data_IF_265195871028
#
_entry.id   IF_265195871028
#
_cell.length_a   1.000
_cell.length_b   1.000
_cell.length_c   1.000
_cell.angle_alpha   90.00
_cell.angle_beta   90.00
_cell.angle_gamma   90.00
#
_symmetry.space_group_name_H-M   'P 1'
#
loop_
_entity.id
_entity.type
_entity.pdbx_description
1 polymer ?
#
# COMPACT_ATOMS: atom_id res chain seq x y z
N UNK A 1 12.13 22.34 17.07
CA UNK A 1 12.82 21.87 16.02
C UNK A 1 13.54 20.88 16.31
N UNK A 2 13.13 19.50 15.78
CA UNK A 2 13.88 18.73 15.83
C UNK A 2 14.85 18.29 13.94
N UNK A 3 15.98 19.04 14.53
CA UNK A 3 17.26 18.68 13.84
C UNK A 3 17.90 17.15 14.03
N UNK A 4 17.46 16.47 12.86
CA UNK A 4 18.64 15.16 13.21
C UNK A 4 17.44 13.75 13.05
N UNK A 5 16.30 13.94 12.68
CA UNK A 5 15.83 13.18 12.01
C UNK A 5 15.63 12.50 10.53
N UNK A 6 16.36 11.46 9.98
CA UNK A 6 16.48 10.71 9.28
C UNK A 6 14.94 10.69 9.02
N UNK A 7 14.16 10.47 7.87
CA UNK A 7 12.95 10.13 7.37
C UNK A 7 13.57 9.12 6.15
N UNK A 8 13.46 7.88 6.53
CA UNK A 8 13.38 7.21 5.02
C UNK A 8 12.64 7.20 4.27
N UNK A 9 12.52 7.74 2.84
CA UNK A 9 11.56 8.39 1.66
C UNK A 9 11.75 7.15 0.56
N UNK A 10 10.65 6.35 0.38
CA UNK A 10 11.29 5.83 -1.32
C UNK A 10 10.58 6.24 -2.31
N UNK A 11 11.07 6.82 -3.22
CA UNK A 11 11.06 7.25 -4.33
C UNK A 11 10.84 6.14 -5.63
N UNK A 12 9.66 6.67 -6.39
CA UNK A 12 9.35 5.75 -7.30
C UNK A 12 9.75 6.07 -8.83
N UNK A 13 10.63 5.40 -9.57
CA UNK A 13 10.68 6.64 -10.70
C UNK A 13 10.26 5.71 -11.94
N UNK A 14 9.19 6.19 -12.95
CA UNK A 14 8.38 5.47 -13.59
C UNK A 14 9.10 5.72 -15.33
N UNK A 15 9.34 4.64 -15.64
CA UNK A 15 9.91 4.52 -17.56
C UNK A 15 8.79 4.77 -18.11
N UNK A 16 8.58 5.73 -19.08
CA UNK A 16 7.41 5.86 -20.01
C UNK A 16 7.34 5.34 -20.77
N UNK A 17 9.06 4.44 -21.63
CA UNK A 17 8.30 3.39 -23.03
C UNK A 17 7.98 2.04 -22.09
N UNK A 18 8.39 1.44 -20.67
CA UNK A 18 7.59 0.89 -20.29
C UNK A 18 6.00 1.10 -20.07
N UNK A 19 5.88 2.31 -19.63
CA UNK A 19 4.34 1.82 -19.39
C UNK A 19 3.49 2.21 -20.61
N UNK A 20 4.22 3.11 -21.54
CA UNK A 20 3.77 2.67 -22.90
C UNK A 20 3.34 1.58 -23.74
N UNK A 21 4.25 0.15 -23.70
CA UNK A 21 4.28 -0.52 -23.87
C UNK A 21 2.97 -1.77 -22.96
N UNK A 22 3.41 -1.11 -21.92
CA UNK A 22 2.00 -2.17 -21.09
C UNK A 22 0.65 -1.58 -21.32
N UNK A 23 0.03 -0.14 -21.72
CA UNK A 23 -0.61 0.40 -21.82
C UNK A 23 -1.13 1.15 -20.22
N UNK A 24 -0.01 1.22 -19.31
CA UNK A 24 -0.84 2.09 -18.10
C UNK A 24 -0.43 3.21 -18.15
N UNK A 25 -0.73 4.21 -17.03
CA UNK A 25 -0.65 5.73 -17.17
C UNK A 25 -0.03 5.68 -15.69
N UNK A 26 0.46 6.72 -15.19
CA UNK A 26 1.01 6.68 -13.92
C UNK A 26 -0.29 6.66 -12.99
N UNK A 27 -1.27 7.57 -13.47
CA UNK A 27 -2.70 7.15 -12.63
C UNK A 27 -3.00 6.06 -11.99
N UNK A 28 -3.09 5.65 -12.63
CA UNK A 28 -3.33 3.90 -12.70
C UNK A 28 -1.84 3.53 -11.81
N UNK A 29 -1.22 3.40 -11.48
CA UNK A 29 0.13 3.30 -10.98
C UNK A 29 -0.24 3.45 -9.60
N UNK A 30 -0.17 4.97 -9.52
CA UNK A 30 -1.04 5.29 -7.84
C UNK A 30 -1.81 5.00 -6.89
N UNK A 31 -3.00 4.61 -8.40
CA UNK A 31 -3.71 4.03 -7.25
C UNK A 31 -3.90 2.39 -7.02
N UNK A 32 -2.59 1.90 -7.58
CA UNK A 32 -2.47 0.02 -7.37
C UNK A 32 -1.48 0.43 -6.01
N UNK A 33 -0.64 1.79 -6.25
CA UNK A 33 0.42 1.64 -5.01
C UNK A 33 -0.60 2.25 -3.63
N UNK A 34 -1.62 2.88 -3.60
CA UNK A 34 -2.23 3.69 -2.58
C UNK A 34 -3.65 1.98 -2.22
N UNK A 35 -3.82 1.42 -3.47
CA UNK A 35 -4.67 0.12 -2.95
C UNK A 35 -3.97 -1.16 -2.19
N UNK A 36 -2.32 -1.12 -2.29
CA UNK A 36 -1.70 -2.07 -1.39
C UNK A 36 -1.49 -1.30 -0.01
N UNK A 37 -1.27 -0.38 0.03
CA UNK A 37 -1.54 0.96 1.66
C UNK A 37 -2.75 0.80 2.10
N UNK A 38 -3.88 -0.24 2.60
CA UNK A 38 -4.71 0.10 2.71
C UNK A 38 -5.04 -0.78 4.16
N UNK A 39 -6.35 -0.21 5.06
CA UNK A 39 -6.80 -1.21 6.30
C UNK A 39 -8.33 -1.02 5.92
N UNK A 40 -9.02 -2.62 5.50
CA UNK A 40 -9.82 -2.25 5.13
C UNK A 40 -11.27 -3.45 6.18
N UNK A 41 -12.28 -3.33 6.58
CA UNK A 41 -12.90 -4.15 7.38
C UNK A 41 -13.03 -5.33 6.59
N UNK A 42 -13.10 -6.44 7.32
CA UNK A 42 -13.22 -7.53 6.56
C UNK A 42 -14.61 -8.48 7.30
N UNK A 43 -14.85 -8.30 8.04
CA UNK A 43 -16.52 -8.57 8.80
C UNK A 43 -15.95 -8.58 10.53
N UNK A 44 -16.58 -9.60 11.13
CA UNK A 44 -16.76 -10.10 12.48
C UNK A 44 -16.03 -11.63 12.20
N UNK A 45 -15.97 -12.02 13.51
CA UNK A 45 -16.16 -13.52 13.95
C UNK A 45 -16.24 -13.61 15.38
N UNK A 46 -17.50 -14.52 15.87
CA UNK A 46 -17.69 -14.76 16.88
C UNK A 46 -17.04 -15.96 17.28
N UNK A 47 -15.64 -16.11 18.58
CA UNK A 47 -15.23 -16.48 19.17
C UNK A 47 -16.05 -16.66 20.62
N UNK A 48 -16.34 -18.19 21.58
CA UNK A 48 -16.30 -18.20 22.76
C UNK A 48 -17.74 -17.10 23.30
N UNK A 49 -18.28 -16.70 22.21
CA UNK A 49 -19.87 -15.86 22.11
C UNK A 49 -19.56 -14.56 22.60
N UNK A 50 -18.02 -14.25 22.05
CA UNK A 50 -17.47 -12.57 21.52
C UNK A 50 -17.22 -12.67 20.31
N UNK A 51 -17.79 -11.21 19.73
CA UNK A 51 -17.37 -11.18 18.02
C UNK A 51 -16.41 -10.43 18.07
N UNK A 52 -14.98 -10.85 17.37
CA UNK A 52 -14.11 -10.02 17.12
C UNK A 52 -13.87 -9.46 15.43
N UNK A 53 -13.95 -8.11 15.62
CA UNK A 53 -13.58 -7.56 14.13
C UNK A 53 -12.44 -7.79 13.70
N UNK A 54 -12.78 -8.41 11.92
CA UNK A 54 -11.52 -8.65 11.49
C UNK A 54 -11.30 -7.27 10.58
N UNK A 55 -10.16 -7.20 10.25
CA UNK A 55 -9.81 -6.01 8.90
C UNK A 55 -8.09 -6.84 8.33
N UNK A 56 -8.53 -6.79 6.70
CA UNK A 56 -7.06 -6.65 6.23
C UNK A 56 -6.59 -5.58 6.04
N UNK A 57 -5.45 -5.74 6.32
CA UNK A 57 -4.21 -4.60 6.49
C UNK A 57 -3.27 -5.24 5.10
N UNK A 58 -2.88 -3.92 4.35
CA UNK A 58 -1.93 -3.93 3.11
C UNK A 58 -1.18 -3.02 3.71
N UNK A 59 0.22 -3.51 3.76
CA UNK A 59 1.02 -2.37 4.19
C UNK A 59 2.75 -2.84 3.56
N UNK A 60 2.93 -1.67 3.00
CA UNK A 60 4.27 -1.98 1.83
C UNK A 60 5.68 -1.89 2.82
N UNK A 61 5.92 -2.67 2.88
CA UNK A 61 7.09 -3.22 4.41
C UNK A 61 8.31 -3.49 3.92
N UNK A 62 9.07 -3.45 2.06
CA UNK A 62 9.88 -3.67 1.35
C UNK A 62 9.66 -3.15 0.42
N UNK A 63 11.12 -3.03 -0.69
CA UNK A 63 11.16 -3.06 -2.06
C UNK A 63 10.31 -3.79 -2.92
N UNK A 64 10.60 -4.89 -2.51
CA UNK A 64 10.28 -6.16 -3.36
C UNK A 64 8.69 -6.55 -3.22
N UNK A 65 7.62 -5.66 -2.64
CA UNK A 65 6.78 -5.57 -2.45
C UNK A 65 5.53 -5.21 -3.27
N UNK A 66 6.61 -3.87 -4.32
CA UNK A 66 6.11 -2.92 -5.26
C UNK A 66 6.34 -3.38 -6.38
#
# INVERSE_FOLDING_TARGET
MYYGKSTSELSIILDPNQMKNKNVTPQQILTALQGKETSTPAGSVTIYNEDHPLRVIGNIKSVDEI
#
